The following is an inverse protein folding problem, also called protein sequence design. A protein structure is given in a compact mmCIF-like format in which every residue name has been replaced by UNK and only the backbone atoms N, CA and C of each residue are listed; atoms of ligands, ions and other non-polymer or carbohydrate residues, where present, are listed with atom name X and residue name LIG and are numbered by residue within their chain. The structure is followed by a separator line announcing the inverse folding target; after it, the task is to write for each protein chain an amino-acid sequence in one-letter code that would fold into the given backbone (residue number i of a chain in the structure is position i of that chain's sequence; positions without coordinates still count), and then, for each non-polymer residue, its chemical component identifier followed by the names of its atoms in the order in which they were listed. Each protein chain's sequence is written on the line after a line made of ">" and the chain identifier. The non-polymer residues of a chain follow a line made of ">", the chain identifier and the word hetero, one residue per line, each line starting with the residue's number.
data_IF_078954689648
#
_entry.id   IF_078954689648
#
_cell.length_a   1.000
_cell.length_b   1.000
_cell.length_c   1.000
_cell.angle_alpha   90.00
_cell.angle_beta   90.00
_cell.angle_gamma   90.00
#
_symmetry.space_group_name_H-M   'P 1'
#
loop_
_entity.id
_entity.type
_entity.pdbx_description
1 polymer ?
#
# COMPACT_ATOMS: atom_id res chain seq x y z
N UNK A 1 -35.38 3.47 31.75
CA UNK A 1 -34.81 4.17 30.98
C UNK A 1 -33.16 4.49 30.70
N UNK A 2 -32.45 3.98 31.95
CA UNK A 2 -31.06 4.51 32.14
C UNK A 2 -30.37 3.36 31.47
N UNK A 3 -30.73 2.10 31.50
CA UNK A 3 -29.91 0.65 31.00
C UNK A 3 -29.45 0.66 29.37
N UNK A 4 -30.64 1.36 28.97
CA UNK A 4 -30.55 1.31 27.18
C UNK A 4 -28.76 2.33 27.27
N UNK A 5 -28.39 3.26 27.42
CA UNK A 5 -27.55 3.94 27.70
C UNK A 5 -26.42 3.39 27.96
N UNK A 6 -25.98 2.70 28.68
CA UNK A 6 -24.74 1.99 28.95
C UNK A 6 -24.37 0.63 27.81
N UNK A 7 -25.47 0.57 27.04
CA UNK A 7 -25.19 -0.51 26.08
C UNK A 7 -24.65 0.31 24.74
N UNK A 8 -25.25 1.28 24.50
CA UNK A 8 -24.82 1.89 22.87
C UNK A 8 -23.42 2.55 23.01
N UNK A 9 -23.01 2.74 24.49
CA UNK A 9 -21.60 3.20 24.60
C UNK A 9 -20.61 1.71 24.35
N UNK A 10 -21.06 0.57 24.56
CA UNK A 10 -20.25 -0.33 24.77
C UNK A 10 -20.17 -0.58 23.34
N UNK A 11 -20.69 -0.50 22.32
CA UNK A 11 -21.39 -0.53 21.19
C UNK A 11 -20.25 0.35 20.33
N UNK A 12 -20.37 1.32 20.46
CA UNK A 12 -19.74 2.32 19.88
C UNK A 12 -17.94 2.07 20.11
N UNK A 13 -17.73 1.39 21.02
CA UNK A 13 -16.30 1.23 21.65
C UNK A 13 -15.58 -0.06 20.86
N UNK A 14 -16.60 -1.15 19.96
CA UNK A 14 -16.21 -2.38 19.03
C UNK A 14 -15.64 -1.61 17.83
N UNK A 15 -16.88 -0.81 17.56
CA UNK A 15 -16.84 0.04 15.89
C UNK A 15 -14.93 1.05 15.77
N UNK A 16 -14.34 1.09 16.90
CA UNK A 16 -13.28 1.65 16.64
C UNK A 16 -11.94 1.13 17.10
N UNK A 17 -12.09 -0.49 17.18
CA UNK A 17 -10.76 -1.36 17.53
C UNK A 17 -10.53 -2.41 15.76
N UNK A 18 -11.38 -1.55 14.99
CA UNK A 18 -11.10 -2.49 13.38
C UNK A 18 -9.85 -1.96 12.55
N UNK A 19 -8.59 -1.29 13.63
CA UNK A 19 -7.32 -1.13 13.21
C UNK A 19 -6.29 -2.38 13.61
N UNK A 20 -6.40 -3.40 12.69
CA UNK A 20 -5.67 -4.20 12.95
C UNK A 20 -3.68 -4.15 12.80
N UNK A 21 -3.38 -4.34 13.66
CA UNK A 21 -1.58 -4.06 12.90
C UNK A 21 -1.30 -4.94 12.19
N UNK A 22 -1.97 -5.91 11.50
CA UNK A 22 -1.46 -6.51 10.73
C UNK A 22 -0.55 -5.89 9.06
N UNK A 23 0.47 -6.45 9.12
CA UNK A 23 1.40 -5.69 8.41
C UNK A 23 0.86 -6.45 6.66
N UNK A 24 1.57 -5.89 5.42
CA UNK A 24 1.94 -6.22 4.06
C UNK A 24 2.78 -7.73 4.32
N UNK A 25 2.06 -8.47 3.75
CA UNK A 25 2.65 -9.92 3.92
C UNK A 25 4.63 -9.90 3.15
N UNK A 26 4.47 -8.86 1.96
CA UNK A 26 5.90 -8.72 1.47
C UNK A 26 6.64 -7.90 2.44
N UNK A 27 6.58 -7.69 3.91
CA UNK A 27 6.88 -6.63 4.51
C UNK A 27 8.31 -7.57 4.93
N UNK A 28 8.50 -8.44 5.54
CA UNK A 28 9.61 -9.38 5.59
C UNK A 28 10.67 -9.92 4.47
N UNK A 29 10.40 -9.62 2.75
CA UNK A 29 11.05 -9.59 1.97
C UNK A 29 11.46 -8.45 1.25
N UNK A 30 11.21 -6.89 2.27
CA UNK A 30 10.97 -5.74 1.64
C UNK A 30 12.62 -5.55 1.70
N UNK A 31 13.86 -5.77 2.14
CA UNK A 31 15.22 -5.74 2.00
C UNK A 31 15.79 -6.09 0.66
N UNK A 32 14.62 -7.05 0.45
CA UNK A 32 15.74 -8.03 -1.27
C UNK A 32 14.72 -7.51 -2.94
N UNK A 33 13.94 -6.07 -2.32
CA UNK A 33 13.49 -5.46 -3.27
C UNK A 33 14.63 -4.63 -4.13
N UNK A 34 14.43 -4.75 -5.38
CA UNK A 34 15.63 -4.18 -6.15
C UNK A 34 14.97 -3.21 -7.06
N UNK A 35 13.86 -3.40 -7.74
CA UNK A 35 13.19 -2.42 -8.77
C UNK A 35 11.44 -2.58 -7.91
N UNK A 36 11.01 -0.81 -8.67
CA UNK A 36 9.55 -1.04 -8.50
C UNK A 36 9.54 -0.47 -10.09
N UNK A 37 8.30 -1.18 -10.62
CA UNK A 37 7.71 -0.67 -11.83
C UNK A 37 6.33 -0.24 -11.64
N UNK A 38 6.04 0.80 -12.38
CA UNK A 38 4.58 1.58 -12.04
C UNK A 38 3.61 1.72 -13.77
N UNK A 39 2.63 0.88 -14.00
CA UNK A 39 2.00 1.37 -15.43
C UNK A 39 0.76 1.47 -15.00
N UNK A 40 -0.11 2.46 -16.02
CA UNK A 40 -1.63 2.37 -15.39
C UNK A 40 -1.93 1.39 -16.22
N UNK A 41 -1.66 -0.32 -16.81
CA UNK A 41 -2.05 -1.25 -17.22
C UNK A 41 -0.62 -2.17 -16.83
N UNK A 42 -1.28 -3.40 -16.19
CA UNK A 42 0.21 -4.57 -15.97
C UNK A 42 1.09 -4.51 -17.75
N UNK A 43 0.61 -4.50 -18.33
CA UNK A 43 1.49 -4.71 -19.82
C UNK A 43 2.65 -3.66 -19.87
N UNK A 44 2.41 -2.43 -19.73
CA UNK A 44 3.25 -1.30 -19.70
C UNK A 44 3.96 -0.68 -18.97
N UNK A 45 4.74 -1.17 -18.20
CA UNK A 45 5.44 0.10 -17.11
C UNK A 45 5.90 1.09 -17.38
N UNK A 46 5.63 2.00 -17.86
CA UNK A 46 5.39 3.26 -17.91
C UNK A 46 6.56 4.34 -17.23
N UNK A 47 6.68 3.90 -15.75
CA UNK A 47 8.14 4.26 -14.90
C UNK A 47 8.79 2.90 -14.10
N UNK A 48 9.70 3.32 -13.68
CA UNK A 48 10.84 2.25 -13.53
C UNK A 48 11.50 3.09 -12.24
N UNK A 49 11.98 2.41 -11.11
CA UNK A 49 12.45 2.72 -9.81
C UNK A 49 13.17 2.10 -9.21
N UNK A 50 14.57 2.45 -9.76
CA UNK A 50 15.80 1.53 -9.22
C UNK A 50 16.78 2.55 -8.53
N UNK A 51 17.07 3.57 -8.53
CA UNK A 51 18.03 4.29 -8.02
C UNK A 51 17.63 3.46 -6.27
N UNK A 52 18.94 4.01 -5.56
CA UNK A 52 18.92 3.27 -3.97
C UNK A 52 18.19 4.00 -2.92
N UNK A 53 18.03 5.47 -3.47
CA UNK A 53 17.24 6.19 -2.31
C UNK A 53 15.83 6.17 -2.76
N UNK A 54 15.84 6.36 -3.74
CA UNK A 54 13.65 5.71 -4.49
C UNK A 54 13.44 4.72 -3.75
N UNK A 55 14.00 3.17 -3.66
CA UNK A 55 14.06 2.46 -3.83
C UNK A 55 13.79 2.40 -2.22
N UNK A 56 14.89 2.91 -0.92
CA UNK A 56 14.65 3.02 0.27
C UNK A 56 13.08 3.62 0.61
N UNK A 57 12.95 5.20 -0.08
CA UNK A 57 11.44 5.06 0.44
C UNK A 57 10.57 4.33 0.22
N UNK A 58 9.87 3.53 -0.98
CA UNK A 58 9.69 2.30 -1.29
C UNK A 58 9.50 1.31 -0.01
N UNK A 59 10.60 0.86 0.18
CA UNK A 59 11.06 0.23 1.24
C UNK A 59 10.44 0.51 2.44
N UNK A 60 10.99 1.63 3.14
CA UNK A 60 10.17 2.35 3.82
C UNK A 60 8.77 2.11 4.16
N UNK A 61 8.55 2.67 3.09
CA UNK A 61 6.83 3.09 3.12
C UNK A 61 6.06 1.55 3.46
N UNK A 62 6.23 0.62 2.29
CA UNK A 62 5.81 -0.57 2.24
C UNK A 62 6.08 -1.19 3.83
N UNK A 63 7.30 -1.06 4.79
CA UNK A 63 7.28 -1.70 5.23
C UNK A 63 6.22 -1.13 7.06
N UNK A 64 5.79 -0.03 6.59
CA UNK A 64 4.67 0.78 7.16
C UNK A 64 3.76 0.19 7.38
N UNK A 65 3.58 -0.39 5.72
CA UNK A 65 1.92 -0.89 5.46
C UNK A 65 0.89 -1.31 6.64
N UNK A 66 -0.31 -0.97 7.07
CA UNK A 66 -0.67 -1.40 7.44
C UNK A 66 -2.03 -2.10 6.93
N UNK A 67 -3.00 -2.93 7.10
CA UNK A 67 -3.67 -3.96 6.53
C UNK A 67 -5.19 -2.88 7.44
N UNK A 68 -6.00 -2.34 6.83
CA UNK A 68 -7.12 -1.52 7.29
C UNK A 68 -8.46 -1.83 6.20
N UNK A 69 -9.28 -2.02 6.47
CA UNK A 69 -10.65 -1.27 5.85
C UNK A 69 -10.39 -0.06 5.20
N UNK A 70 -10.37 -0.05 3.79
CA UNK A 70 -10.70 1.00 3.05
C UNK A 70 -11.79 0.52 1.80
N UNK A 71 -12.60 1.71 1.55
CA UNK A 71 -13.66 1.45 0.65
C UNK A 71 -12.53 2.07 -0.62
N UNK A 72 -11.93 1.36 -1.36
CA UNK A 72 -11.29 1.68 -2.68
C UNK A 72 -11.89 1.04 -3.50
N UNK A 73 -12.76 1.84 -4.41
CA UNK A 73 -13.30 1.03 -5.71
C UNK A 73 -12.37 1.01 -7.02
N UNK A 74 -11.12 2.25 -7.45
CA UNK A 74 -10.91 1.62 -8.39
C UNK A 74 -9.01 2.60 -7.77
N UNK A 75 -7.97 2.27 -8.98
CA UNK A 75 -6.79 2.68 -8.80
C UNK A 75 -5.98 2.75 -9.74
N UNK A 76 -5.04 3.62 -8.86
CA UNK A 76 -4.55 4.65 -10.46
C UNK A 76 -4.00 4.13 -11.02
N UNK A 77 -2.71 2.80 -10.32
CA UNK A 77 -1.72 2.06 -11.47
C UNK A 77 -1.37 0.67 -10.68
N UNK A 78 -1.29 0.17 -11.38
CA UNK A 78 -0.70 -1.02 -11.30
C UNK A 78 0.88 -1.39 -10.70
N UNK A 79 1.69 -1.86 -9.99
CA UNK A 79 3.07 -1.50 -9.45
C UNK A 79 3.72 -3.44 -9.63
N UNK A 80 4.57 -3.37 -10.05
CA UNK A 80 5.22 -4.69 -9.92
C UNK A 80 6.48 -4.22 -8.76
N UNK A 81 6.94 -4.86 -7.90
CA UNK A 81 7.59 -5.42 -6.81
C UNK A 81 9.04 -6.33 -7.40
N UNK A 82 9.88 -5.99 -7.91
CA UNK A 82 10.94 -7.02 -8.23
C UNK A 82 11.97 -7.47 -7.18
N UNK A 83 12.10 -8.64 -7.18
CA UNK A 83 13.09 -8.85 -6.14
C UNK A 83 14.37 -9.53 -6.43
N UNK A 84 15.58 -9.43 -5.98
CA UNK A 84 17.20 -10.04 -6.20
C UNK A 84 17.06 -11.16 -6.35
N UNK A 85 16.50 -11.93 -5.91
CA UNK A 85 16.48 -13.38 -5.74
C UNK A 85 15.24 -13.97 -7.59
N UNK A 86 16.19 -14.66 -8.61
CA UNK A 86 15.45 -15.10 -8.86
C UNK A 86 15.12 -16.96 -9.60
N UNK A 87 15.20 -17.24 -8.30
CA UNK A 87 15.53 -18.25 -7.74
C UNK A 87 14.18 -18.95 -7.77
N UNK A 88 13.02 -18.23 -7.02
CA UNK A 88 11.62 -18.30 -6.52
C UNK A 88 10.75 -18.16 -6.98
N UNK A 89 9.87 -19.08 -7.37
CA UNK A 89 8.36 -18.76 -8.01
C UNK A 89 7.71 -17.14 -7.57
N UNK A 90 7.98 -16.40 -7.72
CA UNK A 90 7.98 -15.13 -6.72
C UNK A 90 8.99 -13.77 -6.75
N UNK A 91 9.43 -13.82 -7.86
CA UNK A 91 10.36 -13.01 -8.60
C UNK A 91 9.85 -11.71 -8.55
N UNK A 92 8.97 -11.77 -8.87
CA UNK A 92 7.77 -10.56 -8.63
C UNK A 92 6.94 -10.40 -7.77
N UNK A 93 6.09 -9.52 -7.32
CA UNK A 93 4.94 -9.46 -6.58
C UNK A 93 4.31 -7.93 -7.40
N UNK A 94 2.68 -8.42 -7.61
CA UNK A 94 1.84 -7.09 -8.77
C UNK A 94 0.91 -6.72 -7.49
N UNK A 95 1.17 -5.62 -7.35
CA UNK A 95 0.34 -4.88 -6.46
C UNK A 95 -0.80 -3.56 -7.44
N UNK A 96 -1.80 -3.08 -6.69
CA UNK A 96 -2.35 -1.71 -7.28
C UNK A 96 -2.30 -0.87 -6.23
N UNK A 97 -2.06 0.47 -6.78
CA UNK A 97 -1.57 1.84 -5.45
C UNK A 97 -2.62 2.76 -6.15
N UNK A 98 -3.08 3.38 -5.45
CA UNK A 98 -3.42 4.93 -5.55
C UNK A 98 -3.52 5.39 -4.26
N UNK A 99 -3.20 7.02 -4.54
CA UNK A 99 -4.03 7.40 -3.28
C UNK A 99 -5.43 7.98 -2.72
N UNK A 100 -5.38 7.98 -1.87
CA UNK A 100 -6.55 8.30 -1.32
C UNK A 100 -7.06 9.76 -1.20
N UNK A 101 -8.21 10.32 -0.66
CA UNK A 101 -8.68 12.03 -0.31
C UNK A 101 -7.67 12.09 0.44
N UNK A 102 -7.33 11.50 1.95
CA UNK A 102 -6.42 11.86 3.15
C UNK A 102 -4.41 11.86 2.87
N UNK A 103 -4.46 11.56 1.06
CA UNK A 103 -3.22 11.45 0.85
C UNK A 103 -1.91 10.65 1.29
N UNK A 104 -2.80 9.37 1.68
CA UNK A 104 -2.25 8.16 1.97
C UNK A 104 -2.30 7.14 0.60
N UNK A 105 -1.06 6.12 0.81
CA UNK A 105 -1.33 5.37 -0.50
C UNK A 105 -1.85 4.24 0.18
N UNK A 106 -2.78 4.04 -0.63
CA UNK A 106 -3.66 2.38 -0.43
C UNK A 106 -2.96 1.59 -1.68
N UNK A 107 -2.63 -0.09 -0.95
CA UNK A 107 -1.83 -1.21 -1.65
C UNK A 107 -3.09 -2.23 -1.83
N UNK A 108 -3.18 -2.74 -2.55
CA UNK A 108 -3.96 -3.81 -2.95
C UNK A 108 -3.03 -5.08 -3.85
N UNK A 109 -3.56 -6.34 -3.37
CA UNK A 109 -2.41 -7.44 -4.21
C UNK A 109 -3.41 -7.93 -5.32
N UNK A 110 -2.87 -7.82 -6.83
CA UNK A 110 -3.51 -7.37 -8.08
C UNK A 110 -4.08 -9.21 -7.55
N UNK A 111 -5.73 -9.34 -7.80
CA UNK A 111 -5.90 -10.74 -8.09
C UNK A 111 -6.79 -10.78 -6.67
N UNK A 112 -6.72 -10.30 -5.27
CA UNK A 112 -6.96 -10.55 -4.38
C UNK A 112 -7.57 -9.09 -3.42
N UNK A 113 -8.90 -9.42 -4.11
CA UNK A 113 -9.30 -7.91 -3.69
C UNK A 113 -9.40 -7.44 -2.31
N UNK A 114 -9.96 -8.93 -1.18
CA UNK A 114 -10.25 -8.39 0.21
C UNK A 114 -9.32 -7.86 0.85
N UNK A 115 -8.27 -8.11 1.20
CA UNK A 115 -7.18 -6.79 1.95
C UNK A 115 -6.34 -5.77 1.09
N UNK A 116 -6.95 -4.58 1.87
CA UNK A 116 -6.16 -3.29 1.69
C UNK A 116 -4.87 -3.19 2.31
N UNK A 117 -4.29 -2.35 1.97
CA UNK A 117 -3.09 -1.70 2.85
C UNK A 117 -2.89 -0.35 2.62
N UNK A 118 -3.05 0.29 3.83
CA UNK A 118 -2.61 1.40 3.83
C UNK A 118 -1.17 1.82 4.42
N UNK A 119 -0.76 2.77 4.12
CA UNK A 119 0.56 3.71 4.28
C UNK A 119 -0.11 4.93 4.74
N UNK A 120 0.20 5.50 6.09
CA UNK A 120 0.40 6.74 6.80
C UNK A 120 0.63 8.24 5.69
N UNK A 121 0.01 8.76 6.32
CA UNK A 121 0.33 10.12 5.38
C UNK A 121 1.70 10.19 5.19
N UNK A 122 2.70 10.20 6.54
CA UNK A 122 3.81 11.03 6.28
C UNK A 122 4.89 10.10 5.87
N UNK A 123 4.56 8.72 5.66
CA UNK A 123 5.25 7.77 4.70
C UNK A 123 4.65 8.07 3.01
N UNK A 124 3.52 7.90 3.26
CA UNK A 124 2.64 8.51 2.03
C UNK A 124 3.70 9.37 1.01
N UNK A 125 3.32 10.48 1.86
CA UNK A 125 4.26 11.92 0.63
C UNK A 125 5.26 11.95 0.26
N UNK A 126 6.10 11.07 -0.04
CA UNK A 126 7.72 10.87 -0.32
C UNK A 126 7.44 10.23 -1.89
N UNK A 127 6.24 8.99 -1.40
CA UNK A 127 6.07 7.45 -2.81
C UNK A 127 4.81 8.60 -3.64
N UNK A 128 4.02 10.08 -3.34
CA UNK A 128 3.38 10.06 -4.23
C UNK A 128 4.22 11.20 -4.62
N UNK A 129 5.14 12.13 -4.17
CA UNK A 129 6.05 13.02 -5.48
C UNK A 129 6.78 12.24 -6.01
N UNK A 130 7.25 10.99 -5.60
CA UNK A 130 7.68 10.19 -7.09
C UNK A 130 6.72 9.77 -7.90
N UNK A 131 5.81 9.06 -8.10
CA UNK A 131 4.66 8.31 -8.46
C UNK A 131 3.96 9.77 -9.58
N UNK A 132 3.79 10.83 -8.59
CA UNK A 132 2.49 11.51 -9.08
C UNK A 132 2.89 12.96 -9.15
N UNK A 133 4.27 13.21 -8.64
CA UNK A 133 5.23 14.51 -9.05
C UNK A 133 5.49 15.13 -10.14
N UNK A 134 5.55 14.23 -11.00
CA UNK A 134 6.10 14.36 -12.47
C UNK A 134 4.88 14.65 -13.49
N UNK A 135 4.35 16.02 -13.15
CA UNK A 135 3.27 16.46 -14.42
C UNK A 135 4.06 18.35 -14.42
N UNK A 136 5.11 18.56 -14.31
CA UNK A 136 5.80 19.27 -14.69
C UNK A 136 6.69 18.86 -16.14
N UNK A 137 5.90 18.91 -17.22
CA UNK A 137 6.48 19.64 -18.82
C UNK A 137 5.31 20.47 -19.20
#
# INVERSE_FOLDING_TARGET
>A
MKKYLLLSILFLAFLLNGCSDEKIPLSEQVEQIKEIKISNTKEDYSKSFSDSEEIKIFKSAIKQAKKQATNTEEYDYDMAIVFNDKSDDFYERLLQITRNDENEIVLNYLGYEEDTYVIDKTNSSKIIDLIYGHNKQ
#
